data_IF_696573008474
#
_entry.id   IF_696573008474
#
_cell.length_a   1.000
_cell.length_b   1.000
_cell.length_c   1.000
_cell.angle_alpha   90.00
_cell.angle_beta   90.00
_cell.angle_gamma   90.00
#
_symmetry.space_group_name_H-M   'P 1'
#
loop_
_entity.id
_entity.type
_entity.pdbx_description
1 polymer ?
#
# COMPACT_ATOMS: atom_id res chain seq x y z
N UNK A 1 17.82 27.99 -80.92
CA UNK A 1 16.99 28.76 -80.22
C UNK A 1 16.90 27.82 -78.75
N UNK A 2 16.92 28.28 -77.92
CA UNK A 2 16.73 27.55 -76.87
C UNK A 2 16.05 27.64 -75.68
N UNK A 3 14.98 26.69 -75.91
CA UNK A 3 13.89 26.66 -74.60
C UNK A 3 14.10 26.75 -73.49
N UNK A 4 13.88 27.24 -72.37
CA UNK A 4 13.91 27.30 -70.74
C UNK A 4 13.09 27.56 -70.11
N UNK A 5 12.96 25.87 -69.74
CA UNK A 5 12.28 25.15 -68.82
C UNK A 5 12.05 25.84 -67.24
N UNK A 6 11.08 26.90 -67.28
CA UNK A 6 10.51 27.02 -66.02
C UNK A 6 10.79 26.02 -64.80
N UNK A 7 11.40 26.13 -63.90
CA UNK A 7 11.05 25.07 -62.55
C UNK A 7 10.63 25.12 -62.03
N UNK A 8 9.20 24.10 -61.67
CA UNK A 8 8.32 24.15 -60.78
C UNK A 8 8.98 23.89 -59.61
N UNK A 9 8.27 25.33 -58.82
CA UNK A 9 8.31 24.94 -57.26
C UNK A 9 7.34 24.09 -56.68
N UNK A 10 8.25 22.69 -55.82
CA UNK A 10 7.11 21.79 -55.29
C UNK A 10 6.54 22.87 -54.17
N UNK A 11 5.63 23.30 -53.62
CA UNK A 11 5.05 23.43 -53.07
C UNK A 11 5.29 22.67 -51.68
N UNK A 12 5.82 22.73 -50.51
CA UNK A 12 6.07 21.99 -49.17
C UNK A 12 4.47 22.18 -48.48
N UNK A 13 3.86 21.23 -48.56
CA UNK A 13 2.66 21.24 -47.68
C UNK A 13 3.23 21.38 -46.25
N UNK A 14 3.54 22.25 -45.36
CA UNK A 14 3.21 22.30 -44.05
C UNK A 14 2.22 21.09 -43.70
N UNK A 15 2.10 20.08 -42.97
CA UNK A 15 1.33 19.03 -42.20
C UNK A 15 1.52 19.68 -40.86
N UNK A 16 0.14 20.72 -40.57
CA UNK A 16 -0.27 20.82 -39.32
C UNK A 16 -0.16 20.00 -38.65
N UNK A 17 1.13 19.99 -37.96
CA UNK A 17 1.37 19.25 -36.26
C UNK A 17 -0.66 19.55 -36.02
N UNK A 18 -1.18 18.91 -36.03
CA UNK A 18 -2.12 18.41 -34.58
C UNK A 18 -1.89 18.83 -33.17
N UNK A 19 -2.17 19.84 -32.65
CA UNK A 19 -1.95 20.27 -31.96
C UNK A 19 -2.59 18.95 -30.41
N UNK A 20 -2.09 17.72 -30.00
CA UNK A 20 -1.99 16.70 -29.74
C UNK A 20 -2.09 17.41 -28.04
N UNK A 21 -3.11 17.99 -27.25
CA UNK A 21 -3.31 18.56 -26.33
C UNK A 21 -2.84 16.95 -25.20
N UNK A 22 -1.68 16.72 -24.83
CA UNK A 22 -1.46 15.88 -23.54
C UNK A 22 -1.86 16.30 -22.44
N UNK A 23 -2.70 15.63 -21.86
CA UNK A 23 -3.33 15.68 -20.53
C UNK A 23 -2.45 15.58 -19.35
N UNK A 24 -1.62 16.23 -18.68
CA UNK A 24 -1.11 15.84 -17.87
C UNK A 24 -1.36 14.48 -16.67
N UNK A 25 -1.14 13.42 -16.92
CA UNK A 25 -1.86 12.19 -15.79
C UNK A 25 -2.02 12.54 -14.37
N UNK A 26 -1.52 13.83 -13.82
CA UNK A 26 -2.22 14.11 -12.94
C UNK A 26 -3.62 14.73 -12.77
N UNK A 27 -3.96 15.00 -13.86
CA UNK A 27 -5.44 15.27 -14.36
C UNK A 27 -6.43 14.48 -13.92
N UNK A 28 -6.24 12.87 -14.01
CA UNK A 28 -7.10 12.13 -13.22
C UNK A 28 -6.27 11.72 -11.93
N UNK A 29 -5.66 12.47 -11.41
CA UNK A 29 -5.51 12.18 -9.70
C UNK A 29 -6.24 13.25 -8.94
N UNK A 30 -7.09 12.76 -8.07
CA UNK A 30 -8.14 13.57 -7.07
C UNK A 30 -7.09 13.65 -5.87
N UNK A 31 -7.20 14.66 -5.68
CA UNK A 31 -6.03 15.02 -4.36
C UNK A 31 -6.76 16.17 -3.52
N UNK A 32 -8.48 15.99 -3.35
CA UNK A 32 -8.96 16.24 -2.53
C UNK A 32 -9.27 15.95 -1.17
N UNK A 33 -8.40 15.81 -0.15
CA UNK A 33 -8.48 15.15 0.91
C UNK A 33 -8.81 16.42 1.77
N UNK A 34 -9.83 15.69 2.28
CA UNK A 34 -10.72 16.02 3.59
C UNK A 34 -10.01 15.52 5.26
N UNK A 35 -10.24 16.50 5.92
CA UNK A 35 -10.29 15.75 7.49
C UNK A 35 -11.30 15.43 7.62
N UNK A 36 -11.16 13.99 7.99
CA UNK A 36 -12.41 12.42 8.51
C UNK A 36 -10.98 12.39 10.06
N UNK A 37 -12.81 11.83 11.04
CA UNK A 37 -12.42 11.55 12.42
C UNK A 37 -12.70 10.38 12.80
N UNK A 38 -11.84 9.39 13.05
CA UNK A 38 -12.31 8.02 12.77
C UNK A 38 -11.93 7.58 14.82
N UNK A 39 -12.94 6.79 15.00
CA UNK A 39 -12.68 6.44 16.80
C UNK A 39 -12.45 4.76 17.11
N UNK A 40 -11.38 4.23 17.83
CA UNK A 40 -11.35 3.35 18.04
C UNK A 40 -11.91 3.28 19.56
N UNK A 41 -12.19 2.50 20.25
CA UNK A 41 -12.29 2.83 21.61
C UNK A 41 -12.26 4.29 21.97
N UNK A 42 -11.29 4.31 22.67
CA UNK A 42 -11.26 5.85 23.66
C UNK A 42 -10.46 6.62 22.25
N UNK A 43 -9.62 6.00 21.58
CA UNK A 43 -9.09 6.18 20.66
C UNK A 43 -9.68 7.51 19.44
N UNK A 44 -9.17 8.48 19.13
CA UNK A 44 -9.61 9.18 17.98
C UNK A 44 -8.23 9.59 17.28
N UNK A 45 -8.42 9.19 16.08
CA UNK A 45 -7.74 9.53 15.09
C UNK A 45 -8.55 10.55 13.92
N UNK A 46 -7.56 11.70 13.65
CA UNK A 46 -8.00 12.88 12.49
C UNK A 46 -6.92 12.50 11.25
N UNK A 47 -7.28 12.13 9.99
CA UNK A 47 -7.01 11.64 9.10
C UNK A 47 -7.59 12.44 8.19
N UNK A 48 -6.60 13.14 7.07
CA UNK A 48 -6.56 13.37 5.69
C UNK A 48 -7.33 11.89 4.75
N UNK A 49 -8.54 12.30 4.12
CA UNK A 49 -9.07 11.22 3.19
C UNK A 49 -9.83 11.42 2.27
N UNK A 50 -8.98 10.69 0.91
CA UNK A 50 -10.29 11.17 -0.23
C UNK A 50 -11.87 11.10 0.33
N UNK A 51 -12.82 12.17 -0.33
CA UNK A 51 -14.22 11.87 -0.34
C UNK A 51 -14.97 10.77 -1.08
N UNK A 52 -13.91 10.70 -2.84
CA UNK A 52 -14.28 10.26 -3.60
C UNK A 52 -13.76 8.71 -3.60
N UNK A 53 -14.75 7.90 -3.24
CA UNK A 53 -14.53 6.53 -3.61
C UNK A 53 -14.31 6.37 -5.41
N UNK A 54 -13.19 6.31 -5.83
CA UNK A 54 -12.70 7.28 -6.81
C UNK A 54 -12.88 5.27 -7.71
N UNK A 55 -13.92 5.17 -8.56
CA UNK A 55 -14.28 3.68 -9.25
C UNK A 55 -13.00 3.40 -10.10
N UNK A 56 -11.77 3.31 -10.11
CA UNK A 56 -10.52 3.15 -10.88
C UNK A 56 -10.57 1.88 -10.71
N UNK A 57 -10.45 1.08 -11.89
CA UNK A 57 -9.87 -0.50 -12.07
C UNK A 57 -8.77 -1.49 -10.89
N UNK A 58 -8.34 -0.48 -10.29
CA UNK A 58 -7.86 -0.62 -9.76
C UNK A 58 -7.17 0.37 -8.08
N UNK A 59 -7.94 1.10 -7.55
CA UNK A 59 -8.00 1.83 -6.98
C UNK A 59 -8.82 1.71 -5.68
N UNK A 60 -8.74 0.81 -5.53
CA UNK A 60 -10.35 0.28 -4.19
C UNK A 60 -9.89 0.81 -3.16
N UNK A 61 -10.21 2.14 -3.19
CA UNK A 61 -10.55 2.96 -1.40
C UNK A 61 -9.11 3.56 -0.89
N UNK A 62 -8.80 4.63 -1.75
CA UNK A 62 -7.68 5.62 -1.23
C UNK A 62 -8.01 6.13 -0.07
N UNK A 63 -7.43 5.84 1.27
CA UNK A 63 -7.45 6.23 2.61
C UNK A 63 -8.72 5.26 3.44
N UNK A 64 -9.18 4.24 3.59
CA UNK A 64 -9.35 4.01 4.61
C UNK A 64 -8.71 2.74 4.93
N UNK A 65 -7.98 1.86 4.45
CA UNK A 65 -7.26 1.06 4.39
C UNK A 65 -5.72 0.99 4.69
N UNK A 66 -4.70 1.55 3.93
CA UNK A 66 -3.57 0.89 4.00
C UNK A 66 -2.56 2.16 5.36
N UNK A 67 -3.58 3.38 4.99
CA UNK A 67 -3.06 4.15 6.50
C UNK A 67 -2.86 4.11 7.66
N UNK A 68 -4.54 4.06 8.02
CA UNK A 68 -5.59 4.31 9.47
C UNK A 68 -4.72 3.15 10.23
N UNK A 69 -4.67 1.82 10.29
CA UNK A 69 -4.09 0.69 11.00
C UNK A 69 -2.70 0.74 11.62
N UNK A 70 -1.90 1.31 10.61
CA UNK A 70 -0.12 1.76 10.86
C UNK A 70 -0.28 2.91 11.65
N UNK A 71 -1.56 4.42 11.67
CA UNK A 71 -1.22 5.17 12.18
C UNK A 71 -1.87 5.17 13.64
N UNK A 72 -3.00 4.48 13.45
CA UNK A 72 -3.62 3.67 14.75
C UNK A 72 -2.43 3.31 16.15
N UNK A 73 -1.78 2.40 15.43
CA UNK A 73 -0.41 1.41 16.10
C UNK A 73 0.55 3.09 16.64
N UNK A 74 0.14 3.98 16.09
CA UNK A 74 1.36 4.64 16.57
C UNK A 74 0.85 5.68 18.22
N UNK A 75 0.05 4.84 18.91
CA UNK A 75 -0.67 5.20 19.91
C UNK A 75 0.02 3.92 20.93
N UNK A 76 0.23 2.81 20.46
CA UNK A 76 1.00 1.51 21.18
C UNK A 76 2.78 1.54 21.39
N UNK A 77 2.64 2.16 19.87
CA UNK A 77 4.55 1.47 19.18
C UNK A 77 5.21 3.01 19.43
N UNK A 78 6.51 2.44 20.15
CA UNK A 78 7.45 3.54 19.44
C UNK A 78 7.67 4.07 18.15
N UNK A 79 7.55 3.28 17.61
CA UNK A 79 8.29 3.47 16.05
C UNK A 79 7.24 2.35 14.99
N UNK A 80 6.59 3.11 13.74
CA UNK A 80 5.50 2.42 12.79
C UNK A 80 6.27 2.97 11.56
N UNK A 81 6.37 2.07 10.84
CA UNK A 81 6.57 2.27 9.36
C UNK A 81 5.62 1.85 8.35
N UNK A 82 5.07 3.12 7.93
CA UNK A 82 3.74 2.39 6.99
C UNK A 82 4.41 2.63 5.30
N UNK A 83 3.90 1.37 4.43
CA UNK A 83 4.46 0.92 3.78
C UNK A 83 3.56 1.05 2.18
N UNK A 84 3.88 1.20 1.11
CA UNK A 84 2.55 0.85 0.25
C UNK A 84 3.99 0.84 -1.57
N UNK A 85 3.17 0.39 -2.27
CA UNK A 85 3.86 0.87 -3.85
C UNK A 85 3.41 2.20 -4.82
N UNK A 86 2.38 2.47 -4.61
CA UNK A 86 1.67 3.66 -5.18
C UNK A 86 2.27 4.95 -4.43
N UNK A 87 2.59 5.67 -5.69
CA UNK A 87 3.42 6.90 -4.92
C UNK A 87 1.95 7.82 -4.57
N UNK A 88 1.13 7.90 -5.16
CA UNK A 88 -0.24 9.34 -4.82
C UNK A 88 -0.53 8.63 -3.21
N UNK A 89 -0.95 6.88 -2.59
CA UNK A 89 -1.04 6.02 -1.96
C UNK A 89 -0.15 6.62 -0.96
N UNK A 90 1.43 6.86 -1.35
CA UNK A 90 2.35 6.99 -0.11
C UNK A 90 2.68 8.87 0.42
N UNK A 91 2.26 9.39 -0.71
CA UNK A 91 1.86 10.89 -0.37
C UNK A 91 1.21 11.40 0.33
N UNK A 92 -0.19 10.13 0.77
CA UNK A 92 -1.42 11.01 1.40
C UNK A 92 -1.07 10.37 2.86
N UNK A 93 -0.23 9.14 2.68
CA UNK A 93 0.27 8.27 4.48
C UNK A 93 1.43 9.47 4.90
N UNK A 94 2.54 10.03 4.16
CA UNK A 94 3.17 11.34 4.32
C UNK A 94 2.35 12.66 4.84
N UNK A 95 1.56 12.99 4.65
CA UNK A 95 0.93 14.35 4.91
C UNK A 95 -0.12 13.19 6.05
N UNK A 96 -0.46 11.95 6.35
CA UNK A 96 -1.05 11.69 7.78
C UNK A 96 -0.20 12.12 8.37
N UNK A 97 1.42 11.26 8.45
CA UNK A 97 2.70 10.64 9.55
C UNK A 97 3.11 12.52 9.31
N UNK A 98 2.59 13.37 8.84
CA UNK A 98 3.23 14.82 9.27
C UNK A 98 1.95 15.58 9.74
N UNK A 99 0.82 15.35 10.19
CA UNK A 99 -0.32 15.49 10.70
C UNK A 99 -0.45 14.77 11.90
N UNK A 100 0.29 13.55 12.15
CA UNK A 100 0.27 12.91 13.33
C UNK A 100 1.39 13.31 14.54
N UNK A 101 2.73 14.02 13.25
CA UNK A 101 4.14 15.00 14.22
C UNK A 101 3.93 15.86 14.78
N UNK A 102 2.63 16.52 13.92
CA UNK A 102 2.09 18.22 14.61
C UNK A 102 1.53 17.92 15.81
N UNK A 103 0.82 17.00 16.47
CA UNK A 103 0.39 16.97 17.98
C UNK A 103 0.80 16.83 18.82
N UNK A 104 0.76 17.59 19.97
CA UNK A 104 1.03 17.80 20.88
C UNK A 104 1.38 16.37 21.65
N UNK A 105 0.71 15.38 21.14
CA UNK A 105 0.76 14.25 22.22
C UNK A 105 1.87 13.08 20.97
N UNK A 106 2.33 13.87 20.18
CA UNK A 106 3.40 13.01 18.96
C UNK A 106 4.56 11.77 20.13
N UNK A 107 3.88 11.00 20.61
CA UNK A 107 5.19 9.55 21.10
C UNK A 107 5.51 8.69 19.96
N UNK A 108 5.25 8.50 19.02
CA UNK A 108 5.70 7.52 18.11
C UNK A 108 6.45 8.09 16.98
N UNK A 109 8.09 7.36 16.67
CA UNK A 109 8.41 7.87 15.37
C UNK A 109 7.29 7.18 14.27
N UNK A 110 6.87 8.02 13.24
CA UNK A 110 6.19 7.50 12.05
C UNK A 110 6.62 7.58 10.90
N UNK A 111 7.09 6.82 9.96
CA UNK A 111 8.09 6.97 8.44
C UNK A 111 6.86 6.25 7.62
N UNK A 112 6.91 6.98 6.66
CA UNK A 112 6.46 6.34 5.23
C UNK A 112 7.67 5.93 4.12
N UNK A 113 7.60 4.66 4.00
CA UNK A 113 8.74 4.26 2.83
C UNK A 113 8.11 3.44 1.64
N UNK A 114 8.74 3.15 0.52
CA UNK A 114 8.38 2.88 -0.41
C UNK A 114 8.50 1.44 -0.21
N UNK A 115 7.56 0.58 -0.96
CA UNK A 115 7.59 -1.24 -0.78
C UNK A 115 6.98 -1.60 -1.54
N UNK A 116 7.66 -2.01 -2.60
CA UNK A 116 6.23 -3.29 -3.58
C UNK A 116 7.36 -4.09 -3.20
N UNK A 117 5.87 -5.36 -3.23
CA UNK A 117 6.19 -7.21 -3.03
C UNK A 117 7.33 -7.47 -3.75
N UNK A 118 7.88 -8.97 -2.95
CA UNK A 118 8.96 -9.10 -3.49
C UNK A 118 10.12 -8.02 -4.45
N UNK A 119 9.99 -6.87 -4.37
CA UNK A 119 11.29 -6.05 -4.80
C UNK A 119 12.40 -5.99 -4.21
N UNK A 120 13.13 -6.19 -4.74
CA UNK A 120 14.67 -6.52 -3.22
C UNK A 120 15.29 -5.11 -3.17
N UNK A 121 15.12 -4.54 -4.11
CA UNK A 121 15.98 -2.77 -3.57
C UNK A 121 15.12 -2.37 -1.99
N UNK A 122 13.41 -2.51 -3.05
CA UNK A 122 12.82 -1.82 -1.88
C UNK A 122 12.79 -2.33 -0.23
N UNK A 123 13.09 -3.83 -0.43
CA UNK A 123 12.98 -4.68 0.90
C UNK A 123 14.58 -4.45 1.40
N UNK A 124 15.64 -4.10 0.53
CA UNK A 124 17.05 -4.30 1.20
C UNK A 124 17.34 -2.67 1.95
N UNK A 125 16.41 -2.10 1.45
CA UNK A 125 16.24 -0.27 1.70
C UNK A 125 15.49 -0.56 3.32
N UNK A 126 14.27 -1.12 3.31
CA UNK A 126 13.38 -0.94 4.57
C UNK A 126 14.99 -1.78 5.68
N UNK A 127 15.53 -2.59 5.60
CA UNK A 127 16.13 -3.38 6.02
C UNK A 127 17.36 -2.75 6.67
N UNK A 128 17.63 -2.13 5.61
CA UNK A 128 18.96 -0.85 6.39
C UNK A 128 18.27 0.25 6.73
N UNK A 129 17.35 0.65 7.01
CA UNK A 129 16.99 2.17 7.43
C UNK A 129 16.49 1.27 8.87
N UNK A 130 16.25 0.26 9.14
CA UNK A 130 15.64 -0.60 10.12
C UNK A 130 16.60 -1.65 10.73
N UNK A 131 18.07 -1.63 10.74
CA UNK A 131 18.48 -2.66 11.23
C UNK A 131 18.13 -3.35 12.52
N UNK A 132 17.56 -2.88 13.55
CA UNK A 132 17.04 -3.49 14.56
C UNK A 132 15.62 -4.27 14.25
N UNK A 133 15.49 -4.47 12.90
CA UNK A 133 14.16 -5.05 12.28
C UNK A 133 12.76 -4.74 13.15
N UNK A 134 11.65 -5.42 13.35
CA UNK A 134 10.41 -5.30 13.36
C UNK A 134 10.05 -6.57 14.61
N UNK A 135 9.20 -5.82 15.37
CA UNK A 135 8.31 -6.77 16.30
C UNK A 135 6.89 -7.09 15.76
N UNK A 136 6.57 -6.56 14.78
CA UNK A 136 5.48 -7.07 14.56
C UNK A 136 5.25 -6.17 12.96
N UNK A 137 4.70 -6.99 12.21
CA UNK A 137 4.25 -7.00 10.32
C UNK A 137 2.56 -6.72 10.75
N UNK A 138 2.11 -5.69 9.99
CA UNK A 138 0.64 -5.37 10.05
C UNK A 138 0.08 -5.66 8.69
N UNK A 139 -0.53 -6.39 8.40
CA UNK A 139 -1.54 -6.54 6.97
C UNK A 139 -2.93 -6.54 7.40
N UNK A 140 -3.90 -5.75 6.52
CA UNK A 140 -4.63 -5.05 7.01
C UNK A 140 -5.84 -5.49 5.47
N UNK A 141 -6.45 -6.11 5.17
CA UNK A 141 -7.69 -6.53 3.67
C UNK A 141 -6.65 -6.11 2.56
N UNK A 142 -5.61 -6.87 2.83
CA UNK A 142 -4.31 -6.75 1.56
C UNK A 142 -4.62 -7.96 0.93
N UNK A 143 -5.08 -9.29 0.96
CA UNK A 143 -5.42 -10.55 0.24
C UNK A 143 -6.16 -10.09 -0.32
N UNK A 144 -6.10 -9.71 -1.75
CA UNK A 144 -7.46 -9.08 -2.49
C UNK A 144 -6.95 -9.77 -4.12
N UNK A 145 -5.76 -9.97 -4.16
CA UNK A 145 -4.64 -9.95 -5.41
C UNK A 145 -4.58 -11.13 -5.47
N UNK A 146 -4.77 -12.72 -6.22
CA UNK A 146 -4.03 -13.74 -6.04
C UNK A 146 -2.57 -14.22 -6.31
N UNK A 147 -2.13 -13.04 -7.13
CA UNK A 147 -1.25 -13.26 -7.65
C UNK A 147 -0.10 -12.77 -6.70
N UNK A 148 -0.74 -11.92 -6.32
CA UNK A 148 0.31 -11.17 -4.80
C UNK A 148 0.69 -11.87 -3.84
N UNK A 149 -0.30 -12.91 -3.35
CA UNK A 149 0.29 -13.31 -1.95
C UNK A 149 1.57 -13.92 -2.15
N UNK A 150 2.43 -14.59 -2.63
CA UNK A 150 3.48 -15.33 -2.92
C UNK A 150 4.24 -13.81 -2.64
N UNK A 151 4.38 -13.12 -3.78
CA UNK A 151 5.48 -11.76 -3.48
C UNK A 151 4.98 -11.35 -1.72
N UNK A 152 3.93 -11.23 -1.35
CA UNK A 152 3.63 -10.85 0.37
C UNK A 152 4.75 -11.88 1.05
N UNK A 153 4.40 -13.09 0.67
CA UNK A 153 4.87 -14.14 1.85
C UNK A 153 6.71 -14.27 2.12
N UNK A 154 6.96 -13.91 0.69
CA UNK A 154 8.72 -13.82 -0.02
C UNK A 154 9.36 -12.94 0.69
N UNK A 155 8.38 -11.16 0.45
CA UNK A 155 8.92 -10.16 1.62
C UNK A 155 8.53 -10.44 3.11
N UNK A 156 7.64 -10.79 3.46
CA UNK A 156 7.44 -10.66 5.18
C UNK A 156 8.33 -11.84 5.57
N UNK A 157 8.46 -13.05 4.75
CA UNK A 157 9.87 -13.90 5.13
C UNK A 157 11.28 -12.97 5.82
N UNK A 158 11.22 -12.30 4.60
CA UNK A 158 12.86 -11.84 4.65
C UNK A 158 12.86 -10.13 6.04
N UNK A 159 12.10 -10.12 6.14
CA UNK A 159 11.71 -8.66 6.92
C UNK A 159 11.73 -9.42 8.25
N UNK A 160 11.18 -10.69 8.54
CA UNK A 160 11.33 -11.64 10.00
C UNK A 160 12.11 -12.08 10.26
N UNK A 161 12.83 -12.49 9.26
CA UNK A 161 14.12 -13.12 9.36
C UNK A 161 15.34 -12.14 10.19
N UNK A 162 15.27 -10.89 10.16
CA UNK A 162 16.03 -9.73 10.49
C UNK A 162 16.07 -9.94 11.73
N UNK A 163 15.13 -10.64 12.41
CA UNK A 163 14.50 -10.34 14.28
C UNK A 163 14.71 -11.50 14.53
N UNK A 164 15.46 -12.69 13.75
CA UNK A 164 16.19 -14.17 14.45
C UNK A 164 14.73 -14.47 14.81
N UNK A 165 13.32 -14.17 14.08
CA UNK A 165 12.02 -15.10 13.84
C UNK A 165 11.22 -14.28 14.97
N UNK A 166 11.68 -13.51 15.91
CA UNK A 166 10.73 -12.78 17.31
C UNK A 166 10.05 -11.74 16.56
N UNK A 167 10.15 -11.00 15.44
CA UNK A 167 8.70 -10.70 14.96
C UNK A 167 7.70 -11.67 14.14
N UNK A 168 6.53 -10.96 14.86
CA UNK A 168 5.22 -11.63 14.10
C UNK A 168 4.72 -10.86 12.82
N UNK A 169 4.13 -11.79 12.18
CA UNK A 169 2.86 -11.39 10.97
C UNK A 169 1.58 -11.54 11.77
N UNK A 170 0.63 -10.13 11.93
CA UNK A 170 -0.67 -10.33 11.94
C UNK A 170 -1.55 -9.88 10.92
N UNK A 171 -2.29 -10.52 10.63
CA UNK A 171 -2.74 -11.17 8.81
C UNK A 171 -4.29 -10.84 9.17
N UNK A 172 -5.16 -9.80 9.22
CA UNK A 172 -6.29 -9.59 8.71
C UNK A 172 -7.13 -8.98 7.94
N UNK A 173 -7.79 -10.17 7.01
CA UNK A 173 -8.54 -9.54 6.15
C UNK A 173 -10.25 -10.57 6.05
N UNK A 174 -11.33 -9.63 4.97
CA UNK A 174 -12.13 -10.34 4.86
C UNK A 174 -12.01 -11.60 3.85
N UNK A 175 -12.58 -12.73 4.19
CA UNK A 175 -12.89 -13.64 2.88
C UNK A 175 -13.40 -13.62 2.02
N UNK A 176 -12.93 -13.38 1.17
CA UNK A 176 -13.69 -13.47 -0.38
C UNK A 176 -14.18 -14.70 -1.31
N UNK A 177 -13.23 -15.43 -1.12
CA UNK A 177 -13.10 -16.65 -1.72
C UNK A 177 -11.96 -17.24 -1.01
N UNK A 178 -12.72 -18.81 -0.58
CA UNK A 178 -12.15 -19.67 0.15
C UNK A 178 -10.75 -20.21 -0.66
N UNK A 179 -10.81 -20.25 -1.85
CA UNK A 179 -9.54 -20.44 -2.81
C UNK A 179 -8.35 -19.72 -1.81
N UNK A 180 -8.66 -18.22 -1.28
CA UNK A 180 -7.63 -17.18 -0.94
C UNK A 180 -7.07 -17.95 0.06
N UNK A 181 -7.75 -18.11 1.21
CA UNK A 181 -7.31 -18.91 2.39
C UNK A 181 -6.36 -19.67 2.21
N UNK A 182 -7.38 -20.94 1.39
CA UNK A 182 -5.69 -21.96 1.00
C UNK A 182 -4.28 -21.39 0.64
N UNK A 183 -4.28 -20.13 -0.22
CA UNK A 183 -3.30 -20.03 -0.80
C UNK A 183 -2.38 -19.30 0.24
N UNK A 184 -3.40 -18.74 1.53
CA UNK A 184 -2.30 -18.11 2.48
C UNK A 184 -2.13 -19.04 3.56
N UNK A 185 -2.48 -19.93 3.57
CA UNK A 185 -1.84 -21.27 4.64
C UNK A 185 -0.97 -21.63 3.46
N UNK A 186 -0.61 -22.14 2.21
CA UNK A 186 -0.27 -22.90 1.10
C UNK A 186 1.45 -22.58 1.18
N UNK A 187 1.49 -20.39 0.83
CA UNK A 187 2.10 -19.84 0.79
C UNK A 187 2.79 -19.57 2.50
N UNK A 188 2.37 -19.69 3.48
CA UNK A 188 2.65 -19.48 4.80
C UNK A 188 3.42 -20.47 4.74
N UNK A 189 3.39 -22.09 4.65
CA UNK A 189 3.80 -23.30 4.67
C UNK A 189 4.90 -23.45 4.29
N UNK A 190 5.13 -22.86 2.88
CA UNK A 190 6.43 -23.03 2.04
C UNK A 190 7.29 -21.83 2.51
N UNK A 191 7.39 -20.56 2.81
CA UNK A 191 8.16 -19.72 3.39
C UNK A 191 8.59 -20.23 4.83
N UNK A 192 8.06 -21.83 5.21
CA UNK A 192 8.65 -21.78 6.83
C UNK A 192 7.76 -21.06 8.11
N UNK A 193 6.63 -20.77 7.85
CA UNK A 193 5.82 -20.01 9.03
C UNK A 193 5.07 -20.92 9.10
N UNK A 194 4.23 -20.90 10.63
CA UNK A 194 3.06 -20.77 11.04
C UNK A 194 2.13 -20.16 10.92
N UNK A 195 0.68 -20.94 10.96
CA UNK A 195 -0.12 -19.70 10.66
C UNK A 195 -1.52 -20.51 11.98
N UNK A 196 -1.53 -19.39 12.97
CA UNK A 196 -2.79 -19.91 13.45
C UNK A 196 -3.89 -18.84 13.33
N UNK A 197 -5.26 -18.99 13.82
CA UNK A 197 -6.48 -18.25 13.67
C UNK A 197 -6.40 -17.75 15.24
N UNK A 198 -6.30 -16.25 15.57
CA UNK A 198 -7.21 -15.78 16.66
C UNK A 198 -8.17 -15.90 17.32
N UNK A 199 -8.19 -16.43 18.11
CA UNK A 199 -9.52 -16.67 18.99
C UNK A 199 -10.07 -16.00 19.17
N UNK A 200 -12.01 -16.42 18.74
CA UNK A 200 -12.42 -14.93 18.95
C UNK A 200 -12.52 -14.32 17.87
N UNK A 201 -11.70 -14.05 17.11
CA UNK A 201 -11.62 -12.95 15.76
C UNK A 201 -12.25 -13.45 14.45
N UNK A 202 -12.62 -14.47 14.32
CA UNK A 202 -13.48 -14.97 13.42
C UNK A 202 -14.99 -14.54 13.59
N UNK A 203 -15.50 -13.56 12.90
CA UNK A 203 -16.82 -12.93 13.00
C UNK A 203 -17.64 -12.92 11.38
N UNK A 204 -18.74 -13.01 11.22
CA UNK A 204 -19.39 -12.93 10.63
C UNK A 204 -19.82 -11.47 9.94
N UNK A 205 -19.37 -10.66 8.41
CA UNK A 205 -19.35 -9.46 8.33
C UNK A 205 -19.91 -9.26 6.73
N UNK A 206 -21.53 -8.98 7.28
CA UNK A 206 -22.54 -9.04 6.10
C UNK A 206 -22.87 -10.29 6.22
N UNK A 207 -22.44 -11.01 4.57
CA UNK A 207 -22.47 -12.34 4.23
C UNK A 207 -21.25 -12.94 4.01
N UNK A 208 -20.36 -12.60 4.48
CA UNK A 208 -18.28 -12.62 4.60
C UNK A 208 -18.24 -13.04 6.09
N UNK A 209 -17.39 -13.81 5.81
CA UNK A 209 -15.97 -14.09 7.10
C UNK A 209 -14.90 -13.47 7.25
N UNK A 210 -14.55 -12.53 8.34
CA UNK A 210 -13.53 -11.94 8.82
C UNK A 210 -12.60 -12.59 9.66
N UNK A 211 -11.22 -12.91 9.29
CA UNK A 211 -10.77 -13.70 10.43
C UNK A 211 -9.28 -12.66 10.36
N UNK A 212 -8.16 -13.21 11.37
CA UNK A 212 -6.98 -12.32 11.93
C UNK A 212 -6.34 -13.90 12.40
N UNK A 213 -5.07 -13.31 11.59
CA UNK A 213 -4.05 -15.35 11.65
C UNK A 213 -3.05 -14.12 12.20
N UNK A 214 -2.19 -14.79 13.48
CA UNK A 214 -0.87 -14.70 13.63
C UNK A 214 -0.07 -15.69 13.05
N UNK A 215 0.94 -14.96 12.40
CA UNK A 215 2.03 -15.59 12.09
C UNK A 215 3.40 -15.58 12.39
N UNK A 216 3.84 -16.77 12.39
CA UNK A 216 5.66 -16.51 13.02
C UNK A 216 6.30 -17.67 12.55
N UNK A 217 7.22 -17.65 12.49
CA UNK A 217 8.41 -18.34 11.39
C UNK A 217 8.59 -19.73 12.77
N UNK A 218 8.80 -20.80 11.86
CA UNK A 218 9.01 -22.01 12.05
C UNK A 218 10.11 -22.05 13.04
#
# INVERSE_FOLDING_TARGET
MADSGIPRKREEEEEEEDDIVCLDPSFFVDRSYEMTTFTFGSHELRLLCLRAASTDYDLTGQLVWPGITGILCSRFCKRVVLTDHIDEVLEIIKKNVELQSCSENAHAVLTAEKLEWGNSDHINSIIEKHPGGFDVVLGADICFQQSSISYLFDTVERIIRTQAGNCRFILAYVSRAKVMDGLVLKEAEKHGMCVREVDGTRTTISNLEGVIFDITLK
#
